data_IF_336368956102
#
_entry.id   IF_336368956102
#
_cell.length_a   1.000
_cell.length_b   1.000
_cell.length_c   1.000
_cell.angle_alpha   90.00
_cell.angle_beta   90.00
_cell.angle_gamma   90.00
#
_symmetry.space_group_name_H-M   'P 1'
#
loop_
_entity.id
_entity.type
_entity.pdbx_description
1 polymer ?
#
# COMPACT_ATOMS: atom_id res chain seq x y z
N UNK A 1 6.22 13.64 -7.94
CA UNK A 1 6.89 12.37 -8.58
C UNK A 1 7.79 12.92 -9.50
N UNK A 2 9.10 13.06 -9.92
CA UNK A 2 10.07 13.04 -11.44
C UNK A 2 9.44 11.70 -12.15
N UNK A 3 9.47 12.46 -13.64
CA UNK A 3 9.91 11.30 -14.57
C UNK A 3 10.91 10.54 -14.47
N UNK A 4 11.89 10.53 -14.08
CA UNK A 4 12.96 9.57 -14.06
C UNK A 4 12.85 8.51 -12.44
N UNK A 5 11.53 8.98 -11.53
CA UNK A 5 11.84 8.09 -10.58
C UNK A 5 10.38 7.84 -10.68
N UNK A 6 9.38 8.01 -11.94
CA UNK A 6 8.54 6.90 -12.28
C UNK A 6 8.75 5.88 -13.44
N UNK A 7 9.91 6.37 -13.89
CA UNK A 7 10.31 5.43 -14.70
C UNK A 7 11.68 4.11 -13.78
N UNK A 8 11.88 4.16 -12.91
CA UNK A 8 12.93 3.83 -11.60
C UNK A 8 11.86 2.60 -11.72
N UNK A 9 10.73 3.41 -10.25
CA UNK A 9 9.80 2.52 -10.12
C UNK A 9 9.20 1.10 -11.18
N UNK A 10 8.84 1.68 -12.60
CA UNK A 10 8.58 1.02 -13.23
C UNK A 10 9.56 -0.67 -13.52
N UNK A 11 10.47 0.54 -13.53
CA UNK A 11 12.02 -0.94 -13.68
C UNK A 11 11.72 -1.74 -12.56
N UNK A 12 12.05 -1.46 -11.58
CA UNK A 12 11.61 -2.32 -9.89
C UNK A 12 10.42 -2.83 -10.32
N UNK A 13 9.22 -2.66 -10.55
CA UNK A 13 8.20 -3.72 -10.20
C UNK A 13 8.47 -4.75 -11.36
N UNK A 14 9.13 -4.79 -12.78
CA UNK A 14 9.34 -5.66 -13.94
C UNK A 14 10.20 -6.31 -13.69
N UNK A 15 11.45 -5.83 -12.50
CA UNK A 15 12.50 -6.99 -12.39
C UNK A 15 12.20 -7.57 -11.05
N UNK A 16 11.36 -6.73 -9.84
CA UNK A 16 11.30 -7.37 -8.72
C UNK A 16 9.38 -8.32 -8.68
N UNK A 17 8.79 -7.35 -9.16
CA UNK A 17 7.14 -7.88 -8.64
C UNK A 17 6.65 -9.01 -9.70
N UNK A 18 6.87 -8.96 -10.47
CA UNK A 18 6.18 -9.83 -11.62
C UNK A 18 6.86 -11.37 -11.38
N UNK A 19 5.34 -12.02 -11.22
CA UNK A 19 5.85 -13.41 -10.79
C UNK A 19 5.24 -14.56 -11.67
N UNK A 20 6.00 -15.31 -12.53
CA UNK A 20 5.70 -15.95 -13.38
C UNK A 20 5.60 -17.65 -12.73
N UNK A 21 4.23 -18.13 -13.25
CA UNK A 21 4.25 -19.83 -12.60
C UNK A 21 4.39 -20.66 -13.46
N UNK A 22 4.91 -21.65 -13.14
CA UNK A 22 4.74 -23.15 -13.79
C UNK A 22 3.42 -23.51 -14.13
N UNK A 23 2.25 -23.10 -13.68
CA UNK A 23 1.06 -23.51 -13.80
C UNK A 23 0.26 -22.58 -13.39
N UNK A 24 -1.00 -22.45 -14.39
CA UNK A 24 -2.01 -21.11 -14.25
C UNK A 24 -2.66 -21.54 -12.96
N UNK A 25 -3.05 -20.22 -12.43
CA UNK A 25 -3.88 -20.13 -11.23
C UNK A 25 -4.96 -19.66 -11.88
N UNK A 26 -5.93 -19.69 -10.94
CA UNK A 26 -7.48 -18.85 -10.90
C UNK A 26 -7.14 -17.82 -9.42
N UNK A 27 -7.51 -16.19 -10.65
CA UNK A 27 -7.90 -15.77 -9.30
C UNK A 27 -8.83 -15.23 -9.09
N UNK A 28 -8.97 -14.61 -7.77
CA UNK A 28 -10.67 -14.44 -6.90
C UNK A 28 -11.68 -13.94 -8.21
N UNK A 29 -11.80 -13.34 -9.39
CA UNK A 29 -12.19 -12.96 -10.52
C UNK A 29 -12.69 -13.98 -11.15
N UNK A 30 -11.96 -15.05 -11.19
CA UNK A 30 -12.50 -16.71 -11.79
C UNK A 30 -11.48 -16.71 -13.13
N UNK A 31 -10.90 -15.86 -13.55
CA UNK A 31 -9.63 -15.66 -14.52
C UNK A 31 -8.70 -16.89 -14.31
N UNK A 32 -7.99 -17.20 -15.01
CA UNK A 32 -6.74 -17.95 -15.17
C UNK A 32 -5.78 -17.31 -15.37
N UNK A 33 -4.74 -16.59 -14.92
CA UNK A 33 -3.45 -16.33 -14.89
C UNK A 33 -2.08 -17.46 -15.36
N UNK A 34 -0.83 -17.18 -15.38
CA UNK A 34 0.68 -17.75 -15.56
C UNK A 34 1.32 -16.74 -14.46
N UNK A 35 0.98 -15.32 -14.44
CA UNK A 35 1.95 -14.51 -13.52
C UNK A 35 0.99 -13.40 -12.74
N UNK A 36 1.38 -13.29 -12.04
CA UNK A 36 0.82 -12.15 -10.90
C UNK A 36 1.80 -10.79 -10.12
N UNK A 37 1.43 -9.59 -9.97
CA UNK A 37 2.09 -8.85 -9.54
C UNK A 37 2.46 -9.18 -7.94
N UNK A 38 3.42 -8.83 -7.45
CA UNK A 38 3.63 -9.34 -5.94
C UNK A 38 4.28 -7.70 -5.55
N UNK A 39 3.92 -6.96 -4.93
CA UNK A 39 4.35 -5.73 -4.58
C UNK A 39 5.60 -5.48 -3.36
N UNK A 40 5.39 -6.93 -2.45
CA UNK A 40 6.39 -7.34 -1.86
C UNK A 40 8.08 -6.87 -2.40
N UNK A 41 8.06 -7.51 -3.42
CA UNK A 41 9.17 -6.95 -4.21
C UNK A 41 10.11 -5.93 -4.32
N UNK A 42 9.16 -4.72 -3.58
CA UNK A 42 9.84 -3.11 -3.69
C UNK A 42 9.58 -3.08 -1.80
N UNK A 43 9.82 -3.63 -0.87
CA UNK A 43 9.88 -3.67 0.16
C UNK A 43 11.16 -3.88 0.98
N UNK A 44 11.58 -2.56 0.62
CA UNK A 44 13.02 -2.37 0.56
C UNK A 44 13.33 -0.78 0.29
N UNK A 45 14.22 -0.22 0.60
CA UNK A 45 14.19 1.22 1.29
C UNK A 45 13.81 1.67 0.18
N UNK A 46 14.43 1.44 -1.17
CA UNK A 46 14.10 2.17 -2.50
C UNK A 46 12.92 2.33 -2.67
N UNK A 47 12.56 1.15 -2.97
CA UNK A 47 11.08 0.15 -3.81
C UNK A 47 9.75 1.42 -2.63
N UNK A 48 9.58 0.76 -1.26
CA UNK A 48 8.90 1.69 -0.49
C UNK A 48 8.88 3.25 -0.59
N UNK A 49 10.42 4.24 -0.91
CA UNK A 49 10.60 5.33 -1.12
C UNK A 49 9.76 5.89 -2.05
N UNK A 50 9.91 5.35 -3.17
CA UNK A 50 9.80 5.49 -4.51
C UNK A 50 8.07 5.59 -4.28
N UNK A 51 7.10 4.01 -4.77
CA UNK A 51 6.15 3.76 -4.40
C UNK A 51 4.85 4.63 -3.21
N UNK A 52 5.74 4.81 -1.76
CA UNK A 52 5.24 5.93 -1.51
C UNK A 52 5.38 7.31 -1.65
N UNK A 53 6.13 7.89 -2.35
CA UNK A 53 6.22 9.13 -3.18
C UNK A 53 4.96 9.25 -3.94
N UNK A 54 4.72 8.36 -4.63
CA UNK A 54 3.63 7.85 -5.88
C UNK A 54 1.97 8.33 -5.35
N UNK A 55 2.04 7.10 -4.19
CA UNK A 55 0.45 7.01 -3.25
C UNK A 55 0.33 8.26 -2.29
N UNK A 56 1.72 8.68 -1.70
CA UNK A 56 1.48 10.21 -1.07
C UNK A 56 1.00 11.14 -2.18
N UNK A 57 1.23 11.79 -3.23
CA UNK A 57 0.75 12.65 -4.26
C UNK A 57 -1.02 12.09 -4.46
N UNK A 58 -0.83 11.09 -4.25
CA UNK A 58 -2.92 10.59 -5.21
C UNK A 58 -3.43 11.38 -3.80
N UNK A 59 -3.01 10.05 -2.53
CA UNK A 59 -3.98 10.71 -1.31
C UNK A 59 -3.80 11.60 -0.86
N UNK A 60 -3.01 12.81 -0.77
CA UNK A 60 -3.03 14.21 -0.61
C UNK A 60 -4.12 15.23 -1.15
N UNK A 61 -4.52 14.30 -2.29
CA UNK A 61 -5.28 15.45 -2.91
C UNK A 61 -7.10 14.94 -2.38
N UNK A 62 -7.22 14.08 -1.47
CA UNK A 62 -7.79 14.16 -0.82
C UNK A 62 -8.02 14.82 0.61
N UNK A 63 -7.01 14.96 0.88
CA UNK A 63 -6.90 15.47 2.57
C UNK A 63 -7.58 14.82 3.51
N UNK A 64 -7.28 13.25 3.78
CA UNK A 64 -7.61 12.54 4.70
C UNK A 64 -6.85 12.49 6.14
N UNK A 65 -7.86 12.58 7.41
CA UNK A 65 -7.54 12.43 8.46
C UNK A 65 -6.51 11.05 8.73
N UNK A 66 -7.30 10.01 7.86
CA UNK A 66 -6.49 9.23 8.41
C UNK A 66 -6.55 8.21 6.48
N UNK A 67 -5.27 7.22 7.09
CA UNK A 67 -5.13 6.13 5.86
C UNK A 67 -4.79 4.87 6.19
N UNK A 68 -5.54 3.65 5.84
CA UNK A 68 -5.71 2.72 5.77
C UNK A 68 -6.14 1.38 5.04
N UNK A 69 -5.90 0.37 5.52
CA UNK A 69 -6.05 -0.87 4.04
C UNK A 69 -5.93 -2.21 4.74
N UNK A 70 -6.69 -3.69 4.50
CA UNK A 70 -6.47 -4.24 5.20
C UNK A 70 -5.00 -5.33 5.82
N UNK A 71 -4.90 -5.71 6.32
CA UNK A 71 -3.95 -6.41 7.10
C UNK A 71 -3.53 -7.67 5.69
N UNK A 72 -2.24 -7.85 5.74
CA UNK A 72 -0.93 -7.78 6.09
C UNK A 72 -0.46 -6.31 5.09
N UNK A 73 -0.61 -6.98 3.62
CA UNK A 73 0.17 -6.22 2.41
C UNK A 73 -0.16 -4.71 2.44
N UNK A 74 -1.07 -4.11 3.26
CA UNK A 74 -1.51 -2.91 3.20
C UNK A 74 -0.47 -2.40 3.91
N UNK A 75 0.38 -2.54 5.33
CA UNK A 75 0.56 -1.59 6.37
C UNK A 75 1.89 -1.32 5.68
N UNK A 76 2.88 -1.84 5.07
CA UNK A 76 4.22 -1.34 4.54
C UNK A 76 3.79 0.41 3.98
N UNK A 77 2.46 -0.28 2.85
CA UNK A 77 2.15 0.77 2.33
C UNK A 77 1.53 2.56 3.37
N UNK A 78 0.67 1.47 3.98
CA UNK A 78 0.04 2.70 5.17
C UNK A 78 1.11 3.42 6.13
N UNK A 79 2.30 2.91 6.48
CA UNK A 79 3.13 3.23 7.39
C UNK A 79 4.43 4.67 6.24
N UNK A 80 4.67 3.98 5.25
CA UNK A 80 5.59 5.21 4.20
C UNK A 80 4.97 5.85 3.89
N UNK A 81 3.61 5.87 3.92
CA UNK A 81 2.68 7.42 3.17
C UNK A 81 2.49 7.81 4.52
N UNK A 82 2.17 7.96 5.11
CA UNK A 82 2.39 8.87 6.70
C UNK A 82 3.37 9.09 7.06
N UNK A 83 4.42 8.39 7.10
CA UNK A 83 5.90 8.58 7.35
C UNK A 83 6.63 9.84 6.65
N UNK A 84 6.09 9.70 4.95
CA UNK A 84 6.61 10.54 4.00
C UNK A 84 5.73 11.96 4.04
N UNK A 85 4.33 12.04 4.41
CA UNK A 85 3.32 12.92 4.69
C UNK A 85 3.58 13.54 5.53
N UNK A 86 4.00 13.51 6.39
CA UNK A 86 4.57 14.16 7.92
C UNK A 86 5.70 14.93 7.53
N UNK A 87 6.93 14.21 6.48
CA UNK A 87 8.21 15.08 5.74
C UNK A 87 8.04 15.99 5.02
N UNK A 88 6.96 15.77 4.10
CA UNK A 88 6.85 16.23 2.65
C UNK A 88 6.88 18.15 3.11
N UNK A 89 6.96 18.62 2.36
CA UNK A 89 6.90 19.88 2.03
C UNK A 89 5.90 20.55 0.61
N UNK A 90 5.35 19.24 -0.20
CA UNK A 90 4.85 19.69 -1.73
C UNK A 90 3.31 18.67 -1.08
N UNK A 91 3.21 17.80 -0.26
CA UNK A 91 2.86 16.81 0.04
C UNK A 91 1.98 16.63 1.16
N UNK A 92 2.08 17.30 2.42
CA UNK A 92 2.07 16.99 3.73
C UNK A 92 0.48 17.13 4.16
N UNK A 93 1.08 15.50 4.80
CA UNK A 93 -0.68 15.13 5.69
C UNK A 93 -0.29 15.29 7.26
N UNK A 94 -1.42 15.27 7.79
CA UNK A 94 -1.22 14.81 9.15
C UNK A 94 -1.81 14.05 9.50
N UNK A 95 -2.48 13.50 8.31
CA UNK A 95 -3.04 11.54 8.81
C UNK A 95 -2.63 11.05 9.54
N UNK A 96 -3.22 9.94 10.48
CA UNK A 96 -2.94 8.96 10.81
C UNK A 96 -2.92 7.61 10.17
N UNK A 97 -2.52 6.88 10.53
CA UNK A 97 -2.23 5.28 10.28
C UNK A 97 -3.27 4.63 10.85
N UNK A 98 -3.92 3.90 10.10
CA UNK A 98 -4.43 2.39 10.78
C UNK A 98 -4.70 1.08 9.79
N UNK A 99 -4.82 0.25 10.09
CA UNK A 99 -5.33 -0.88 8.98
C UNK A 99 -6.40 -1.89 10.14
N UNK A 100 -7.09 -2.92 9.02
CA UNK A 100 -8.28 -3.59 9.57
C UNK A 100 -7.73 -5.03 9.48
N UNK A 101 -7.83 -5.67 10.06
CA UNK A 101 -7.78 -7.10 10.80
C UNK A 101 -8.74 -8.29 9.96
N UNK A 102 -7.91 -9.03 9.12
CA UNK A 102 -8.97 -10.12 8.68
C UNK A 102 -9.86 -10.74 9.71
N UNK A 103 -9.41 -11.09 10.81
CA UNK A 103 -9.99 -11.81 11.73
C UNK A 103 -10.03 -10.80 12.95
N UNK A 104 -10.63 -11.21 14.16
CA UNK A 104 -10.99 -10.48 15.58
C UNK A 104 -10.01 -11.03 16.35
N UNK A 105 -8.99 -10.59 17.18
CA UNK A 105 -8.42 -11.66 18.00
C UNK A 105 -9.17 -11.97 19.08
N UNK A 106 -8.67 -13.34 19.13
CA UNK A 106 -9.59 -14.09 20.10
C UNK A 106 -9.30 -13.92 21.62
N UNK A 107 -8.07 -12.96 21.64
CA UNK A 107 -8.07 -12.39 23.22
C UNK A 107 -7.60 -10.93 23.21
N UNK A 108 -7.67 -10.14 24.44
CA UNK A 108 -7.29 -8.96 24.70
C UNK A 108 -8.97 -7.95 24.21
N UNK A 109 -8.03 -6.91 23.94
CA UNK A 109 -9.34 -6.17 23.37
C UNK A 109 -9.44 -6.28 21.77
N UNK A 110 -10.60 -7.02 21.89
CA UNK A 110 -11.29 -7.74 20.52
C UNK A 110 -11.60 -6.56 19.69
N UNK A 111 -10.61 -5.82 18.81
CA UNK A 111 -10.99 -4.67 17.75
C UNK A 111 -10.48 -5.21 16.47
N UNK A 112 -11.39 -4.95 15.92
CA UNK A 112 -10.81 -5.19 13.91
C UNK A 112 -10.24 -3.99 13.79
N UNK A 113 -10.03 -2.80 14.33
CA UNK A 113 -9.29 -2.06 13.42
C UNK A 113 -8.41 -1.29 14.41
N UNK A 114 -6.93 -1.28 14.24
CA UNK A 114 -5.94 -1.27 15.15
C UNK A 114 -5.55 0.16 14.47
N UNK A 115 -5.32 1.15 15.07
CA UNK A 115 -4.87 2.41 14.96
C UNK A 115 -5.30 3.87 14.80
N UNK A 116 -5.19 5.38 14.23
CA UNK A 116 -6.22 5.93 14.73
C UNK A 116 -6.94 6.24 13.77
N UNK A 117 -8.60 5.95 13.01
CA UNK A 117 -9.45 6.17 12.50
C UNK A 117 -10.31 7.65 12.34
N UNK A 118 -10.38 8.33 12.02
CA UNK A 118 -10.65 9.51 11.79
C UNK A 118 -11.50 10.07 10.43
N UNK A 119 -12.39 10.38 10.01
CA UNK A 119 -12.83 10.85 9.08
C UNK A 119 -12.23 12.42 8.15
N UNK A 120 -12.05 12.37 6.89
CA UNK A 120 -12.17 11.73 5.85
C UNK A 120 -10.87 10.66 5.51
N UNK A 121 -11.62 9.26 5.21
CA UNK A 121 -10.88 8.09 5.38
C UNK A 121 -10.18 8.41 3.59
N UNK A 122 -8.51 7.66 3.32
CA UNK A 122 -8.83 6.92 2.50
C UNK A 122 -8.17 5.32 2.45
N UNK A 123 -8.22 4.38 2.01
CA UNK A 123 -7.90 3.04 1.50
C UNK A 123 -7.05 3.03 0.66
N UNK A 124 -5.60 2.37 1.14
CA UNK A 124 -4.87 1.44 0.08
C UNK A 124 -4.66 0.19 0.71
N UNK A 125 -4.30 -0.28 -0.95
CA UNK A 125 -4.54 -2.02 -1.14
C UNK A 125 -2.92 -2.23 -1.90
N UNK A 126 -2.70 -3.16 -1.68
CA UNK A 126 -1.58 -3.96 -1.70
C UNK A 126 -2.29 -4.53 -2.93
N UNK A 127 -3.29 -5.23 -3.33
CA UNK A 127 -3.83 -6.83 -4.11
C UNK A 127 -5.23 -5.61 -4.69
N UNK A 128 -5.24 -5.44 -6.08
CA UNK A 128 -6.28 -5.45 -6.49
C UNK A 128 -6.69 -6.27 -7.37
N UNK A 129 -8.04 -7.19 -7.64
CA UNK A 129 -8.71 -7.98 -8.18
C UNK A 129 -10.39 -7.24 -9.01
#
# INVERSE_FOLDING_TARGET
MTVEKKSRLKQLIQERCIKVLDRSVTLSSGERTYYYYDIKGLFDGEGLNLVGELLLAEVSKFNPKSIGGLEVGAIPLISVIVALGYTSYTNRTGASGFYVRKSIKEHGLQKKIEGNLQDPVVIVEDVMT
#
